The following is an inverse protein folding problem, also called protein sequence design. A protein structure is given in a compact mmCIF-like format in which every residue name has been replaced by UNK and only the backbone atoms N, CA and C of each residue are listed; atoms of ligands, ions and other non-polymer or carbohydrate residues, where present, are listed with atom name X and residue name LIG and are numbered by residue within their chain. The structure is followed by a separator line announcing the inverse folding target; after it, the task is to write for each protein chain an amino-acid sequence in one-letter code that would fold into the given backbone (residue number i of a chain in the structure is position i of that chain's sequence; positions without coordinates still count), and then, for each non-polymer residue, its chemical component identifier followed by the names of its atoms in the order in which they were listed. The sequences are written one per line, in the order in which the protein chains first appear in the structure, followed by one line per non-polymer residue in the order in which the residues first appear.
data_IF_908356074439
#
_entry.id   IF_908356074439
#
_cell.length_a   1.000
_cell.length_b   1.000
_cell.length_c   1.000
_cell.angle_alpha   90.00
_cell.angle_beta   90.00
_cell.angle_gamma   90.00
#
_symmetry.space_group_name_H-M   'P 1'
#
loop_
_entity.id
_entity.type
_entity.pdbx_description
1 polymer ?
#
# COMPACT_ATOMS: atom_id res chain seq x y z
N UNK A 1 6.72 2.61 -27.12
CA UNK A 1 5.44 1.76 -26.28
C UNK A 1 4.38 2.87 -26.46
N UNK A 2 4.31 4.50 -26.15
CA UNK A 2 3.58 5.12 -26.28
C UNK A 2 2.64 4.93 -27.45
N UNK A 3 2.70 4.46 -28.88
CA UNK A 3 1.75 4.59 -29.95
C UNK A 3 0.54 3.64 -29.33
N UNK A 4 1.29 2.46 -29.04
CA UNK A 4 0.55 1.42 -28.33
C UNK A 4 -0.51 1.72 -27.70
N UNK A 5 -0.02 2.56 -26.23
CA UNK A 5 -0.76 3.20 -24.85
C UNK A 5 -1.71 3.90 -25.93
N UNK A 6 -1.56 4.72 -26.45
CA UNK A 6 -2.59 5.83 -27.49
C UNK A 6 -3.76 5.01 -28.03
N UNK A 7 -3.24 4.02 -28.38
CA UNK A 7 -4.51 3.04 -29.10
C UNK A 7 -5.08 2.07 -28.40
N UNK A 8 -4.53 2.21 -27.02
CA UNK A 8 -5.23 1.20 -26.04
C UNK A 8 -6.71 1.51 -26.19
N UNK A 9 -6.76 2.77 -25.72
CA UNK A 9 -8.42 3.07 -25.44
C UNK A 9 -9.68 3.38 -26.85
N UNK A 10 -9.28 3.13 -28.04
CA UNK A 10 -9.61 2.77 -29.19
C UNK A 10 -9.54 1.82 -29.48
N UNK A 11 -8.77 0.49 -29.03
CA UNK A 11 -8.90 -0.67 -29.59
C UNK A 11 -9.97 -1.06 -28.62
N UNK A 12 -10.08 -1.16 -27.00
CA UNK A 12 -10.82 -1.13 -26.13
C UNK A 12 -12.01 -0.98 -26.61
N UNK A 13 -12.76 0.15 -27.11
CA UNK A 13 -14.00 0.70 -27.84
C UNK A 13 -14.26 0.25 -28.61
N UNK A 14 -13.60 -0.17 -29.54
CA UNK A 14 -13.95 -0.85 -30.72
C UNK A 14 -13.80 -2.44 -30.07
N UNK A 15 -13.34 -2.92 -29.58
CA UNK A 15 -13.59 -4.34 -29.15
C UNK A 15 -14.84 -4.89 -28.37
N UNK A 16 -15.16 -3.80 -27.51
CA UNK A 16 -16.44 -4.03 -26.55
C UNK A 16 -17.62 -3.50 -27.77
N UNK A 17 -17.22 -2.84 -29.03
CA UNK A 17 -18.39 -1.89 -29.18
C UNK A 17 -19.09 -3.67 -30.38
N UNK A 18 -17.65 -4.36 -31.38
CA UNK A 18 -17.66 -5.53 -31.69
C UNK A 18 -17.63 -6.92 -30.99
N UNK A 19 -17.96 -7.04 -29.98
CA UNK A 19 -17.70 -8.20 -28.83
C UNK A 19 -16.82 -9.11 -29.30
N UNK A 20 -16.13 -8.40 -29.30
CA UNK A 20 -14.60 -8.93 -29.49
C UNK A 20 -13.63 -8.83 -27.99
N UNK A 21 -12.95 -10.25 -27.86
CA UNK A 21 -12.08 -10.83 -26.87
C UNK A 21 -11.32 -9.01 -26.54
N UNK A 22 -11.08 -8.98 -25.10
CA UNK A 22 -9.91 -8.16 -24.65
C UNK A 22 -9.37 -8.83 -23.41
N UNK A 23 -8.30 -8.94 -23.33
CA UNK A 23 -6.76 -9.35 -22.38
C UNK A 23 -6.28 -8.37 -21.73
N UNK A 24 -6.48 -8.22 -20.56
CA UNK A 24 -6.25 -7.21 -19.54
C UNK A 24 -4.86 -7.59 -18.84
N UNK A 25 -3.98 -6.77 -18.77
CA UNK A 25 -3.17 -6.80 -17.84
C UNK A 25 -3.03 -5.69 -16.66
N UNK A 26 -3.47 -6.48 -15.34
CA UNK A 26 -3.66 -5.48 -14.11
C UNK A 26 -2.95 -6.04 -12.98
N UNK A 27 -2.10 -4.69 -12.32
CA UNK A 27 -1.60 -4.47 -11.51
C UNK A 27 -1.93 -4.48 -9.94
N UNK A 28 -1.56 -4.67 -8.82
CA UNK A 28 -2.63 -4.30 -7.43
C UNK A 28 -2.72 -3.24 -7.20
N UNK A 29 -3.82 -3.26 -6.64
CA UNK A 29 -4.39 -1.92 -6.39
C UNK A 29 -3.98 -0.86 -5.39
N UNK A 30 -2.47 -1.02 -5.10
CA UNK A 30 -1.47 -0.18 -4.81
C UNK A 30 -1.41 0.87 -5.53
N UNK A 31 -1.21 0.26 -6.95
CA UNK A 31 -1.07 0.93 -8.08
C UNK A 31 0.82 1.38 -7.87
N UNK A 32 1.38 0.42 -7.34
CA UNK A 32 2.79 1.40 -7.31
C UNK A 32 3.42 1.41 -8.95
N UNK A 33 4.70 1.67 -8.60
CA UNK A 33 5.45 1.94 -9.86
C UNK A 33 5.74 0.58 -10.57
N UNK A 34 6.10 -0.78 -9.69
CA UNK A 34 6.21 -1.88 -10.33
C UNK A 34 5.13 -2.19 -10.77
N UNK A 35 3.98 -2.44 -9.93
CA UNK A 35 2.34 -2.76 -10.74
C UNK A 35 2.36 -2.02 -11.76
N UNK A 36 2.40 -0.79 -11.83
CA UNK A 36 1.91 -0.10 -12.95
C UNK A 36 3.02 -0.55 -14.30
N UNK A 37 4.23 -0.41 -14.23
CA UNK A 37 5.55 -0.68 -15.39
C UNK A 37 5.24 -2.02 -15.72
N UNK A 38 4.91 -2.88 -14.92
CA UNK A 38 4.99 -4.24 -14.99
C UNK A 38 3.39 -4.54 -15.70
N UNK A 39 2.51 -3.76 -15.81
CA UNK A 39 1.34 -4.05 -16.88
C UNK A 39 1.63 -3.30 -17.65
N UNK A 40 2.22 -2.19 -17.84
CA UNK A 40 2.34 -1.76 -19.43
C UNK A 40 3.05 -2.43 -20.25
N UNK A 41 4.07 -2.81 -19.55
CA UNK A 41 5.68 -3.48 -20.46
C UNK A 41 4.78 -4.12 -20.72
N UNK A 42 3.80 -5.26 -19.85
CA UNK A 42 3.67 -7.10 -20.03
C UNK A 42 2.53 -7.02 -21.34
N UNK A 43 2.04 -5.74 -21.17
CA UNK A 43 0.71 -5.90 -22.31
C UNK A 43 1.10 -5.47 -23.09
N UNK A 44 2.53 -4.53 -23.73
CA UNK A 44 2.99 -4.14 -25.25
C UNK A 44 3.47 -5.15 -25.83
N UNK A 45 4.25 -5.98 -24.62
CA UNK A 45 5.00 -7.26 -25.13
C UNK A 45 3.83 -8.68 -25.91
N UNK A 46 3.09 -8.74 -24.84
CA UNK A 46 1.89 -9.92 -24.95
C UNK A 46 1.55 -9.17 -26.34
N UNK A 47 0.99 -7.61 -26.97
CA UNK A 47 0.40 -7.16 -28.16
C UNK A 47 1.61 -7.51 -29.28
N UNK A 48 2.63 -7.67 -28.97
CA UNK A 48 4.00 -7.37 -30.18
C UNK A 48 4.09 -9.29 -30.25
N UNK A 49 3.68 -10.09 -29.20
CA UNK A 49 4.30 -11.88 -29.25
C UNK A 49 3.36 -12.62 -29.91
N UNK A 50 1.75 -12.48 -29.72
CA UNK A 50 0.39 -12.89 -29.87
C UNK A 50 0.02 -12.30 -31.02
N UNK A 51 0.88 -13.20 -32.08
CA UNK A 51 0.35 -12.89 -33.26
C UNK A 51 -0.85 -13.33 -34.02
N UNK A 52 -1.61 -14.56 -33.37
CA UNK A 52 -2.90 -15.27 -33.70
C UNK A 52 -3.85 -14.96 -33.05
N UNK A 53 -3.42 -13.62 -31.57
CA UNK A 53 -4.48 -13.33 -30.98
C UNK A 53 -5.03 -12.01 -31.55
N UNK A 54 -6.68 -12.44 -31.63
CA UNK A 54 -7.52 -11.22 -32.03
C UNK A 54 -8.07 -10.66 -31.10
N UNK A 55 -7.29 -10.55 -30.11
CA UNK A 55 -7.91 -9.69 -28.72
C UNK A 55 -7.34 -8.24 -28.84
N UNK A 56 -7.56 -7.16 -27.93
CA UNK A 56 -6.98 -6.12 -27.81
C UNK A 56 -6.27 -6.08 -26.30
N UNK A 57 -5.19 -6.09 -26.05
CA UNK A 57 -4.15 -6.01 -25.25
C UNK A 57 -4.42 -4.62 -24.68
N UNK A 58 -4.13 -4.75 -22.86
CA UNK A 58 -4.59 -3.77 -22.67
C UNK A 58 -4.39 -3.21 -21.31
N UNK A 59 -3.25 -2.38 -21.01
CA UNK A 59 -2.86 -2.89 -19.63
C UNK A 59 -3.89 -1.38 -18.17
N UNK A 60 -4.14 -2.23 -17.55
CA UNK A 60 -5.37 -1.50 -16.54
C UNK A 60 -4.24 -0.81 -15.23
N UNK A 61 -4.17 0.18 -14.82
CA UNK A 61 -3.85 0.58 -13.57
C UNK A 61 -5.18 0.88 -12.58
N UNK A 62 -4.68 -0.20 -11.87
CA UNK A 62 -6.15 -0.99 -10.76
C UNK A 62 -6.27 0.15 -9.63
N UNK A 63 -6.43 1.52 -9.82
CA UNK A 63 -6.93 2.60 -9.10
C UNK A 63 -7.86 3.44 -10.04
N UNK A 64 -8.75 4.31 -9.55
CA UNK A 64 -9.48 5.38 -10.25
C UNK A 64 -8.23 6.61 -10.99
N UNK A 65 -8.65 6.91 -12.21
CA UNK A 65 -7.69 8.23 -12.38
C UNK A 65 -7.38 8.99 -11.48
N UNK A 66 -8.34 9.62 -10.70
CA UNK A 66 -8.42 10.92 -9.83
C UNK A 66 -6.88 10.11 -8.83
N UNK A 67 -6.90 8.79 -8.61
CA UNK A 67 -5.98 9.01 -7.36
C UNK A 67 -4.24 8.37 -7.93
N UNK A 68 -4.19 8.60 -9.78
CA UNK A 68 -2.99 8.66 -10.17
C UNK A 68 -1.71 9.61 -9.61
N UNK A 69 -2.63 10.78 -10.08
CA UNK A 69 -1.29 11.91 -8.90
C UNK A 69 -0.82 11.99 -7.70
N UNK A 70 -1.45 10.67 -7.12
CA UNK A 70 -0.81 10.50 -5.84
C UNK A 70 0.68 9.66 -5.99
N UNK A 71 0.76 8.75 -7.14
CA UNK A 71 1.63 8.22 -7.38
C UNK A 71 2.98 8.73 -8.00
N UNK A 72 3.12 9.46 -7.19
CA UNK A 72 4.09 10.67 -7.39
C UNK A 72 5.89 10.39 -8.22
N UNK A 73 6.37 9.19 -7.55
CA UNK A 73 7.08 8.62 -8.55
C UNK A 73 6.86 7.94 -10.28
N UNK A 74 5.79 7.23 -9.83
CA UNK A 74 4.61 6.48 -11.07
C UNK A 74 4.91 8.22 -12.37
N UNK A 75 4.09 8.97 -11.69
CA UNK A 75 3.82 10.57 -12.61
C UNK A 75 5.12 10.93 -13.12
N UNK A 76 6.19 11.05 -12.41
CA UNK A 76 7.69 11.54 -12.55
C UNK A 76 8.41 10.42 -14.25
N UNK A 77 8.16 8.97 -13.24
CA UNK A 77 8.69 8.42 -14.55
C UNK A 77 8.45 8.56 -15.81
N UNK A 78 6.86 8.51 -15.47
CA UNK A 78 6.41 8.84 -17.15
C UNK A 78 6.62 10.15 -17.66
N UNK A 79 6.44 10.90 -16.97
CA UNK A 79 7.53 12.78 -17.50
C UNK A 79 8.71 12.33 -18.02
N UNK A 80 9.41 11.65 -17.27
CA UNK A 80 11.04 11.44 -17.72
C UNK A 80 11.19 10.42 -18.99
N UNK A 81 9.70 9.28 -19.22
CA UNK A 81 9.54 8.98 -20.26
C UNK A 81 9.08 9.21 -21.46
N UNK A 82 8.14 10.49 -21.12
CA UNK A 82 7.46 11.36 -22.57
C UNK A 82 5.95 10.64 -22.67
N UNK A 83 5.72 9.87 -21.61
CA UNK A 83 4.34 9.02 -21.30
C UNK A 83 3.35 9.83 -21.06
N UNK A 84 2.52 10.38 -21.79
CA UNK A 84 1.44 11.39 -21.05
C UNK A 84 0.31 10.55 -20.85
N UNK A 85 -0.15 10.74 -19.19
CA UNK A 85 -1.20 10.50 -18.05
C UNK A 85 -2.32 9.78 -19.01
N UNK A 86 -2.77 10.91 -20.12
CA UNK A 86 -4.17 10.96 -20.94
C UNK A 86 -4.29 9.52 -21.82
N UNK A 87 -3.13 8.75 -22.00
CA UNK A 87 -3.17 7.17 -22.46
C UNK A 87 -2.93 6.01 -21.78
N UNK A 88 -3.14 6.28 -20.65
CA UNK A 88 -3.42 5.36 -19.92
C UNK A 88 -5.11 4.83 -19.71
N UNK A 89 -5.09 4.12 -18.74
CA UNK A 89 -6.47 3.17 -18.76
C UNK A 89 -6.64 2.95 -17.10
N UNK A 90 -7.41 3.35 -17.10
CA UNK A 90 -7.29 3.30 -14.96
C UNK A 90 -9.00 2.57 -14.57
N UNK A 91 -8.79 1.70 -13.48
CA UNK A 91 -9.92 0.76 -12.99
C UNK A 91 -11.62 1.48 -13.29
N UNK A 92 -11.47 2.80 -13.35
CA UNK A 92 -12.66 3.11 -13.58
C UNK A 92 -13.50 3.54 -14.36
N UNK A 93 -12.62 3.16 -16.07
CA UNK A 93 -12.99 3.80 -17.31
C UNK A 93 -12.57 2.15 -18.18
N UNK A 94 -12.83 1.50 -17.21
CA UNK A 94 -13.46 -0.37 -18.42
C UNK A 94 -14.20 -1.20 -17.00
N UNK A 95 -15.36 -1.69 -18.08
CA UNK A 95 -15.87 -2.47 -16.99
C UNK A 95 -15.54 -3.78 -17.38
N UNK A 96 -14.76 -4.28 -16.31
CA UNK A 96 -14.24 -5.86 -16.30
C UNK A 96 -15.09 -6.64 -15.98
N UNK A 97 -16.71 -6.26 -15.24
CA UNK A 97 -17.37 -7.13 -14.61
C UNK A 97 -18.27 -7.79 -15.82
N UNK A 98 -18.61 -6.37 -16.74
CA UNK A 98 -19.31 -6.48 -18.17
C UNK A 98 -18.56 -7.25 -18.79
N UNK A 99 -17.33 -7.18 -19.48
CA UNK A 99 -16.16 -8.11 -20.13
C UNK A 99 -16.64 -9.59 -19.42
N UNK A 100 -16.26 -9.81 -18.22
CA UNK A 100 -16.44 -11.22 -17.85
C UNK A 100 -18.00 -11.85 -18.29
N UNK A 101 -18.93 -11.37 -17.53
CA UNK A 101 -19.84 -11.79 -17.61
C UNK A 101 -20.67 -12.13 -19.52
N UNK A 102 -19.92 -11.18 -20.24
CA UNK A 102 -20.02 -11.54 -21.62
C UNK A 102 -19.32 -12.49 -22.27
N UNK A 103 -18.04 -13.25 -21.62
CA UNK A 103 -17.25 -14.35 -21.87
C UNK A 103 -15.92 -13.62 -22.58
N UNK A 104 -16.19 -12.71 -22.57
CA UNK A 104 -15.25 -11.38 -23.35
C UNK A 104 -13.28 -10.77 -22.49
N UNK A 105 -13.98 -11.42 -21.21
CA UNK A 105 -12.09 -10.92 -20.73
C UNK A 105 -11.47 -12.09 -20.71
N UNK A 106 -10.12 -12.21 -20.93
CA UNK A 106 -9.02 -12.68 -20.22
C UNK A 106 -7.99 -11.86 -19.39
N UNK A 107 -7.20 -12.46 -18.42
CA UNK A 107 -6.59 -12.01 -17.57
C UNK A 107 -5.54 -12.07 -17.32
N UNK A 108 -4.47 -10.80 -17.32
CA UNK A 108 -3.10 -11.58 -16.38
C UNK A 108 -2.84 -10.53 -15.47
N UNK A 109 -2.09 -11.28 -14.39
CA UNK A 109 -2.08 -10.34 -12.75
C UNK A 109 -0.70 -10.16 -12.96
N UNK A 110 -0.51 -9.09 -12.75
CA UNK A 110 1.05 -9.06 -12.66
C UNK A 110 1.36 -7.93 -10.92
N UNK A 111 2.45 -8.04 -10.67
CA UNK A 111 2.69 -7.71 -9.14
C UNK A 111 1.19 -7.76 -8.09
N UNK A 112 0.53 -9.14 -7.96
CA UNK A 112 -0.21 -9.65 -7.47
C UNK A 112 -0.64 -11.44 -7.92
N UNK A 113 -1.41 -11.96 -7.00
CA UNK A 113 -1.78 -12.90 -7.26
C UNK A 113 -2.86 -13.63 -6.89
N UNK A 114 -3.85 -12.69 -6.26
CA UNK A 114 -4.67 -12.58 -5.21
C UNK A 114 -6.02 -11.54 -5.50
N UNK A 115 -6.95 -11.82 -6.28
CA UNK A 115 -7.83 -10.67 -6.31
C UNK A 115 -8.85 -10.28 -4.78
N UNK A 116 -8.60 -9.16 -4.70
CA UNK A 116 -9.52 -8.49 -3.54
C UNK A 116 -11.40 -8.89 -3.45
N UNK A 117 -11.98 -9.61 -2.75
CA UNK A 117 -12.98 -10.04 -2.47
C UNK A 117 -14.23 -9.38 -3.50
N UNK A 118 -14.15 -8.04 -3.51
CA UNK A 118 -15.10 -7.37 -4.88
C UNK A 118 -14.39 -7.57 -6.28
N UNK A 119 -13.69 -8.50 -6.70
CA UNK A 119 -13.37 -9.07 -7.52
C UNK A 119 -13.48 -10.74 -8.40
N UNK A 120 -13.86 -11.08 -7.06
CA UNK A 120 -13.54 -12.70 -6.85
C UNK A 120 -14.27 -13.02 -8.11
N UNK A 121 -15.72 -12.50 -8.72
CA UNK A 121 -16.26 -13.21 -9.61
C UNK A 121 -14.95 -12.98 -11.13
N UNK A 122 -14.08 -12.41 -11.07
CA UNK A 122 -12.81 -12.63 -12.39
C UNK A 122 -11.97 -12.98 -12.20
N UNK A 123 -12.16 -14.23 -11.25
CA UNK A 123 -10.85 -15.50 -10.85
C UNK A 123 -11.16 -16.56 -12.11
N UNK A 124 -11.77 -16.66 -12.93
CA UNK A 124 -12.08 -17.42 -13.65
C UNK A 124 -11.68 -16.59 -15.21
N UNK A 125 -11.64 -15.70 -15.36
CA UNK A 125 -11.06 -14.98 -16.35
C UNK A 125 -9.68 -15.39 -16.48
N UNK A 126 -8.67 -15.07 -15.11
CA UNK A 126 -7.39 -15.02 -14.49
C UNK A 126 -6.27 -16.73 -15.51
N UNK A 127 -5.71 -16.06 -16.82
CA UNK A 127 -5.16 -16.98 -17.50
C UNK A 127 -3.76 -17.49 -16.93
N UNK A 128 -2.68 -16.59 -16.68
CA UNK A 128 -1.99 -16.13 -16.25
C UNK A 128 -1.04 -15.46 -14.81
N UNK A 129 -0.66 -15.42 -14.01
CA UNK A 129 -0.07 -14.86 -12.88
C UNK A 129 1.47 -14.37 -12.95
N UNK A 130 1.94 -13.68 -12.67
CA UNK A 130 3.25 -13.23 -12.27
C UNK A 130 3.88 -12.22 -11.66
N UNK A 131 4.42 -12.97 -10.17
CA UNK A 131 4.08 -12.20 -8.70
C UNK A 131 5.38 -12.56 -8.67
N UNK A 132 6.06 -12.11 -7.53
CA UNK A 132 7.17 -11.61 -6.72
C UNK A 132 7.31 -12.13 -4.97
N UNK A 133 5.73 -11.80 -5.00
CA UNK A 133 5.82 -12.25 -3.40
C UNK A 133 5.40 -13.95 -2.83
N UNK A 134 5.36 -13.99 -1.57
CA UNK A 134 4.73 -15.49 -1.61
C UNK A 134 3.48 -15.95 -1.88
N UNK A 135 3.70 -17.36 -2.45
CA UNK A 135 2.38 -17.90 -2.94
C UNK A 135 1.18 -17.93 -1.39
N UNK A 136 0.34 -17.52 -1.38
CA UNK A 136 -0.71 -18.21 -0.53
C UNK A 136 -1.97 -18.11 -0.78
N UNK A 137 -1.96 -19.71 -1.28
CA UNK A 137 -2.64 -20.39 -2.02
C UNK A 137 -2.96 -21.79 -1.20
N UNK A 138 -4.25 -21.55 -0.84
CA UNK A 138 -5.11 -23.30 -0.31
C UNK A 138 -5.01 -23.94 -1.64
N UNK A 139 -5.48 -23.34 -2.79
CA UNK A 139 -5.38 -24.38 -4.29
C UNK A 139 -4.72 -23.66 -5.38
N UNK A 140 -3.73 -24.22 -5.94
CA UNK A 140 -3.25 -23.69 -7.13
C UNK A 140 -4.10 -23.03 -7.79
N UNK A 141 -3.97 -21.94 -8.79
CA UNK A 141 -5.12 -21.77 -9.94
C UNK A 141 -4.70 -22.28 -11.03
N UNK A 142 -6.41 -22.87 -12.22
CA UNK A 142 -5.95 -23.13 -13.35
C UNK A 142 -5.41 -22.44 -14.17
N UNK A 143 -4.61 -21.87 -14.14
CA UNK A 143 -3.87 -20.85 -14.52
C UNK A 143 -1.95 -20.71 -14.86
N UNK A 144 -1.81 -19.99 -15.80
CA UNK A 144 -0.38 -20.11 -15.65
C UNK A 144 0.62 -19.09 -14.36
N UNK A 145 1.44 -19.77 -13.94
CA UNK A 145 1.68 -18.75 -12.65
C UNK A 145 3.07 -19.00 -13.00
N UNK A 146 3.63 -17.36 -13.18
CA UNK A 146 5.72 -17.65 -12.43
C UNK A 146 5.47 -16.60 -11.02
N UNK A 147 6.05 -17.06 -10.11
CA UNK A 147 6.17 -16.42 -8.83
C UNK A 147 7.19 -17.13 -8.41
N UNK A 148 8.37 -15.95 -8.07
CA UNK A 148 9.82 -16.32 -7.82
C UNK A 148 10.02 -14.87 -6.78
N UNK A 149 10.53 -15.50 -5.47
CA UNK A 149 11.20 -14.41 -4.55
C UNK A 149 12.37 -13.15 -5.45
N UNK A 150 11.85 -12.87 -6.43
CA UNK A 150 12.91 -11.18 -6.60
C UNK A 150 12.23 -10.12 -5.92
N UNK A 151 13.49 -9.21 -6.38
CA UNK A 151 13.24 -7.66 -5.92
C UNK A 151 12.08 -6.72 -6.52
N UNK A 152 11.61 -7.32 -7.65
CA UNK A 152 10.84 -6.59 -8.28
C UNK A 152 9.73 -7.58 -9.06
N UNK A 153 8.40 -7.46 -9.48
CA UNK A 153 8.07 -8.33 -10.66
C UNK A 153 8.44 -7.79 -11.73
N UNK A 154 8.63 -6.62 -11.78
CA UNK A 154 9.35 -5.59 -13.06
C UNK A 154 10.76 -6.79 -13.42
N UNK A 155 11.42 -7.30 -12.91
CA UNK A 155 12.43 -8.10 -13.57
C UNK A 155 11.94 -9.38 -13.74
N UNK A 156 11.09 -10.02 -13.26
CA UNK A 156 10.36 -10.94 -14.07
C UNK A 156 9.77 -10.74 -15.30
N UNK A 157 8.78 -9.24 -15.98
CA UNK A 157 8.49 -8.67 -16.79
C UNK A 157 9.97 -8.56 -17.83
N UNK A 158 11.27 -8.15 -17.29
CA UNK A 158 12.32 -7.88 -18.00
C UNK A 158 12.83 -8.36 -18.26
N UNK A 159 12.80 -10.22 -17.71
CA UNK A 159 13.28 -11.57 -18.09
C UNK A 159 13.00 -12.16 -19.36
N UNK A 160 11.47 -11.83 -19.09
CA UNK A 160 10.67 -12.48 -20.49
C UNK A 160 10.53 -11.49 -21.51
N UNK A 161 10.91 -10.33 -21.28
CA UNK A 161 11.50 -9.32 -22.81
C UNK A 161 12.62 -9.79 -23.17
N UNK A 162 14.20 -10.17 -22.15
CA UNK A 162 15.23 -10.41 -22.43
C UNK A 162 15.18 -11.99 -23.37
N UNK A 163 14.33 -12.46 -23.03
CA UNK A 163 14.17 -13.77 -23.56
C UNK A 163 13.83 -14.03 -24.95
N UNK A 164 12.89 -12.86 -25.16
CA UNK A 164 11.97 -12.88 -26.52
C UNK A 164 13.10 -12.75 -27.62
N UNK A 165 12.35 -13.68 -28.87
CA UNK A 165 12.93 -13.79 -29.88
C UNK A 165 12.73 -12.79 -30.97
N UNK A 166 11.92 -11.93 -30.67
CA UNK A 166 10.99 -10.38 -30.96
C UNK A 166 11.94 -9.28 -30.74
N UNK A 167 12.80 -8.32 -31.00
CA UNK A 167 13.16 -7.06 -30.43
C UNK A 167 12.22 -6.48 -30.24
N UNK A 168 11.73 -6.68 -28.69
CA UNK A 168 10.47 -5.34 -28.30
C UNK A 168 11.21 -4.25 -27.31
N UNK A 169 12.35 -4.52 -26.46
CA UNK A 169 12.81 -3.58 -25.78
C UNK A 169 13.60 -2.57 -27.06
N UNK A 170 13.24 -1.26 -26.23
CA UNK A 170 13.67 0.05 -26.92
C UNK A 170 14.00 0.45 -25.32
N UNK A 171 14.83 1.80 -25.76
CA UNK A 171 15.49 2.41 -24.51
C UNK A 171 14.24 2.74 -23.75
N UNK A 172 13.77 3.32 -23.80
CA UNK A 172 12.00 3.73 -23.53
C UNK A 172 11.60 2.83 -22.18
N UNK A 173 11.41 1.57 -22.67
CA UNK A 173 10.98 0.52 -21.99
C UNK A 173 11.90 0.27 -21.35
N UNK A 174 12.99 -0.13 -21.75
CA UNK A 174 14.71 -0.24 -20.71
C UNK A 174 14.60 0.48 -19.62
N UNK A 175 14.01 2.18 -19.86
CA UNK A 175 13.93 3.37 -18.72
C UNK A 175 13.36 2.86 -17.66
N UNK A 176 11.85 2.62 -18.12
CA UNK A 176 11.13 1.90 -17.57
C UNK A 176 11.43 0.76 -16.25
N UNK A 177 11.67 -0.34 -16.87
CA UNK A 177 12.23 -1.78 -16.02
C UNK A 177 13.36 -1.44 -15.16
N UNK A 178 14.46 -0.79 -15.61
CA UNK A 178 15.70 -0.24 -15.08
C UNK A 178 15.33 0.37 -13.73
N UNK A 179 14.22 1.51 -13.93
CA UNK A 179 14.03 2.79 -12.95
C UNK A 179 13.51 2.21 -11.75
N UNK A 180 12.29 0.80 -12.42
CA UNK A 180 10.88 0.18 -11.03
C UNK A 180 12.31 -0.92 -10.52
N UNK A 181 13.12 -1.85 -10.94
CA UNK A 181 13.86 -2.36 -10.88
C UNK A 181 15.22 -2.04 -9.62
N UNK A 182 15.55 -0.99 -10.14
CA UNK A 182 16.52 0.00 -8.92
C UNK A 182 15.95 0.38 -7.74
N UNK A 183 14.01 1.05 -7.65
CA UNK A 183 13.80 1.54 -6.82
C UNK A 183 13.36 0.30 -5.62
N UNK A 184 12.89 -0.54 -6.31
CA UNK A 184 12.44 -1.92 -5.50
C UNK A 184 13.41 -2.64 -4.49
N UNK A 185 14.55 -2.49 -5.40
CA UNK A 185 15.67 -3.19 -4.93
C UNK A 185 16.88 -2.46 -4.31
N UNK A 186 16.15 -1.25 -3.72
CA UNK A 186 16.94 -0.22 -2.88
C UNK A 186 18.72 0.14 -3.77
N UNK A 187 18.61 0.44 -4.97
CA UNK A 187 19.46 0.58 -6.12
C UNK A 187 20.49 -0.89 -5.73
N UNK A 188 19.90 -1.90 -6.13
CA UNK A 188 20.74 -3.10 -5.43
C UNK A 188 21.88 -3.33 -4.37
N UNK A 189 21.38 -2.31 -3.66
CA UNK A 189 21.91 -2.38 -2.36
C UNK A 189 21.49 -4.33 -1.06
N UNK A 190 22.62 -5.02 -1.30
CA UNK A 190 22.35 -6.16 -0.82
C UNK A 190 22.04 -6.18 0.47
N UNK A 191 22.36 -5.11 1.51
CA UNK A 191 22.33 -4.57 2.62
C UNK A 191 20.90 -4.11 2.99
N UNK A 192 20.13 -4.29 1.90
CA UNK A 192 18.60 -4.17 2.07
C UNK A 192 17.57 -5.50 2.01
N UNK A 193 18.25 -6.60 2.16
CA UNK A 193 17.75 -7.81 1.97
C UNK A 193 16.58 -8.05 0.75
N UNK A 194 16.87 -6.79 -0.08
CA UNK A 194 15.48 -6.69 -1.40
C UNK A 194 16.23 -7.18 -2.76
N UNK A 195 17.18 -7.34 -2.83
CA UNK A 195 18.02 -7.92 -3.98
C UNK A 195 18.26 -9.58 -4.24
N UNK A 196 18.20 -9.92 -5.54
CA UNK A 196 18.40 -11.12 -6.11
C UNK A 196 19.38 -11.29 -6.88
N UNK A 197 20.47 -12.46 -7.45
CA UNK A 197 20.79 -12.40 -8.49
C UNK A 197 20.38 -12.13 -9.76
N UNK A 198 18.47 -12.53 -9.95
CA UNK A 198 17.87 -12.31 -10.97
C UNK A 198 18.46 -10.75 -11.19
N UNK A 199 17.75 -10.14 -10.32
CA UNK A 199 17.34 -8.65 -10.29
C UNK A 199 18.77 -7.62 -10.73
N UNK A 200 19.44 -8.30 -10.22
CA UNK A 200 21.31 -7.70 -10.90
C UNK A 200 21.33 -8.00 -12.49
N UNK A 201 21.51 -9.27 -12.68
CA UNK A 201 21.13 -9.55 -13.80
C UNK A 201 20.66 -9.07 -15.16
N UNK A 202 19.05 -9.14 -14.62
CA UNK A 202 18.21 -8.07 -15.47
C UNK A 202 18.84 -6.58 -15.72
N UNK A 203 19.19 -6.21 -14.69
CA UNK A 203 19.23 -4.26 -14.59
C UNK A 203 20.93 -4.42 -15.38
N UNK A 204 21.72 -5.09 -15.16
CA UNK A 204 22.96 -5.25 -15.94
C UNK A 204 22.41 -5.41 -17.22
N UNK A 205 22.02 -6.58 -17.92
CA UNK A 205 21.35 -6.83 -19.28
C UNK A 205 21.11 -5.43 -19.73
N UNK A 206 20.32 -4.82 -19.11
CA UNK A 206 19.37 -3.80 -19.70
C UNK A 206 20.33 -2.28 -20.13
N UNK A 207 21.61 -2.28 -18.76
CA UNK A 207 22.40 -1.55 -19.09
C UNK A 207 23.37 -1.69 -20.33
N UNK A 208 23.98 -2.90 -20.23
CA UNK A 208 24.47 -3.10 -21.63
C UNK A 208 24.05 -2.80 -22.66
N UNK A 209 22.53 -3.50 -23.17
CA UNK A 209 21.81 -3.11 -24.24
C UNK A 209 21.67 -1.54 -24.86
N UNK A 210 21.25 -0.70 -23.73
CA UNK A 210 20.80 0.66 -23.72
C UNK A 210 21.83 1.85 -22.85
N UNK A 211 23.35 1.73 -23.60
CA UNK A 211 24.59 2.44 -22.85
C UNK A 211 23.86 4.15 -22.27
N UNK A 212 23.22 4.44 -22.76
CA UNK A 212 22.45 5.97 -22.75
C UNK A 212 21.85 5.76 -21.37
N UNK A 213 21.41 4.67 -20.88
CA UNK A 213 20.62 4.54 -19.60
C UNK A 213 21.29 5.31 -18.53
N UNK A 214 20.66 6.22 -17.41
CA UNK A 214 21.03 7.33 -16.67
C UNK A 214 21.79 6.07 -15.47
N UNK A 215 22.70 6.61 -14.75
CA UNK A 215 23.44 6.03 -13.95
C UNK A 215 22.46 5.57 -12.94
N UNK A 216 22.54 4.61 -12.41
CA UNK A 216 21.87 3.61 -11.44
C UNK A 216 20.97 4.76 -10.14
N UNK A 217 22.39 5.17 -9.35
CA UNK A 217 22.24 6.18 -8.12
C UNK A 217 21.42 7.32 -8.89
N UNK A 218 21.69 7.96 -10.09
CA UNK A 218 20.97 9.04 -10.22
C UNK A 218 19.30 8.94 -10.27
N UNK A 219 19.17 7.66 -11.36
CA UNK A 219 18.06 7.41 -11.36
C UNK A 219 17.00 6.96 -9.89
N UNK A 220 17.85 5.71 -9.11
CA UNK A 220 17.33 5.84 -7.71
C UNK A 220 16.75 7.09 -7.06
N UNK A 221 17.99 7.90 -6.69
CA UNK A 221 17.96 9.21 -5.68
C UNK A 221 16.95 9.98 -6.98
N UNK A 222 16.58 10.44 -7.68
CA UNK A 222 15.50 11.31 -8.80
C UNK A 222 14.05 10.35 -8.30
N UNK A 223 14.03 8.94 -8.40
CA UNK A 223 12.67 8.17 -8.52
C UNK A 223 12.42 8.00 -7.04
N UNK A 224 13.35 8.13 -5.81
CA UNK A 224 13.23 8.16 -4.41
C UNK A 224 12.69 9.59 -3.84
N UNK A 225 13.27 10.65 -4.66
CA UNK A 225 12.69 11.97 -3.98
C UNK A 225 11.32 12.16 -4.45
N UNK A 226 11.21 11.97 -5.91
CA UNK A 226 9.79 11.77 -6.08
C UNK A 226 8.79 11.18 -5.46
N UNK A 227 8.97 9.86 -4.95
CA UNK A 227 8.07 9.02 -4.45
C UNK A 227 7.58 10.24 -3.24
N UNK A 228 8.23 11.50 -2.82
CA UNK A 228 8.10 11.74 -1.33
C UNK A 228 7.63 13.34 -2.03
N UNK A 229 7.65 13.52 -3.21
CA UNK A 229 7.78 15.39 -3.84
C UNK A 229 6.24 15.26 -3.82
N UNK A 230 5.39 15.92 -2.92
CA UNK A 230 4.31 16.79 -2.56
C UNK A 230 3.55 17.64 -3.05
N UNK A 231 4.68 18.66 -3.61
CA UNK A 231 4.43 19.85 -4.28
C UNK A 231 3.90 20.15 -4.60
N UNK A 232 3.52 19.66 -6.18
CA UNK A 232 1.87 18.75 -6.98
C UNK A 232 0.50 18.65 -6.58
N UNK A 233 0.97 18.16 -4.85
CA UNK A 233 -0.87 17.86 -4.48
C UNK A 233 -1.25 19.25 -3.89
N UNK A 234 -2.96 18.82 -3.79
CA UNK A 234 -3.66 19.64 -3.30
C UNK A 234 -3.65 19.00 -1.82
N UNK A 235 -4.19 20.00 -1.13
CA UNK A 235 -3.91 19.67 0.55
C UNK A 235 -4.80 18.09 0.66
N UNK A 236 -6.20 18.13 0.19
CA UNK A 236 -6.84 16.69 0.16
C UNK A 236 -6.26 15.25 -0.75
N UNK A 237 -5.27 15.96 -1.55
CA UNK A 237 -4.15 14.63 -1.96
C UNK A 237 -3.34 14.51 -1.06
N UNK A 238 -2.39 15.75 -0.58
CA UNK A 238 -1.25 15.18 0.48
C UNK A 238 -2.09 14.47 1.50
N UNK A 239 -2.64 14.58 2.36
CA UNK A 239 -3.47 13.64 2.82
C UNK A 239 -4.26 12.45 2.78
N UNK A 240 -4.63 11.96 1.53
CA UNK A 240 -4.97 10.49 1.09
C UNK A 240 -3.64 9.93 0.46
N UNK A 241 -2.69 10.14 0.21
CA UNK A 241 -1.48 9.77 -0.03
C UNK A 241 -0.96 8.86 0.45
N UNK A 242 -1.20 8.47 1.85
CA UNK A 242 -0.28 7.89 2.82
C UNK A 242 -2.21 8.00 4.22
N UNK A 243 -3.24 7.43 3.89
CA UNK A 243 -4.23 7.57 4.89
C UNK A 243 -4.64 6.23 5.36
N UNK A 244 -4.88 6.15 6.88
CA UNK A 244 -5.45 5.09 7.04
C UNK A 244 -6.85 5.45 8.62
N UNK A 245 -7.77 4.84 8.39
CA UNK A 245 -9.07 5.37 9.21
C UNK A 245 -9.32 4.19 9.78
N UNK A 246 -9.82 3.92 11.26
CA UNK A 246 -10.85 3.53 12.05
C UNK A 246 -11.79 3.90 12.47
N UNK A 247 -12.76 3.38 12.44
CA UNK A 247 -14.21 3.46 12.66
C UNK A 247 -14.15 3.06 14.26
N UNK A 248 -15.59 3.69 14.64
CA UNK A 248 -16.16 2.86 16.44
C UNK A 248 -18.05 3.40 16.00
N UNK A 249 -18.70 2.80 16.67
CA UNK A 249 -20.02 3.27 16.66
C UNK A 249 -20.33 4.92 16.80
N UNK A 250 -19.22 5.38 17.62
CA UNK A 250 -19.54 6.85 18.04
C UNK A 250 -18.67 7.60 17.08
N UNK A 251 -17.52 7.10 16.91
CA UNK A 251 -16.25 8.30 15.53
C UNK A 251 -15.45 7.61 15.19
N UNK A 252 -15.19 8.21 13.88
CA UNK A 252 -14.69 7.60 12.66
C UNK A 252 -13.17 8.59 12.91
N UNK A 253 -11.78 8.14 13.03
CA UNK A 253 -10.80 8.71 12.78
C UNK A 253 -9.83 8.59 12.08
N UNK A 254 -9.33 9.26 11.10
CA UNK A 254 -8.05 9.11 9.89
C UNK A 254 -7.06 9.37 10.31
N UNK A 255 -5.98 8.83 10.14
CA UNK A 255 -4.40 9.41 10.49
C UNK A 255 -4.07 8.87 8.72
N UNK A 256 -3.00 10.32 8.52
CA UNK A 256 -2.55 10.99 7.48
C UNK A 256 -1.10 10.67 7.57
N UNK A 257 -0.40 10.40 7.09
CA UNK A 257 1.51 10.74 6.76
C UNK A 257 1.49 11.70 6.21
N UNK A 258 2.26 12.93 6.05
CA UNK A 258 2.04 13.75 5.10
C UNK A 258 3.55 14.19 4.56
N UNK A 259 4.21 14.01 3.66
CA UNK A 259 5.49 14.42 3.74
C UNK A 259 5.79 15.62 3.04
N UNK A 260 5.46 16.70 3.87
CA UNK A 260 6.03 18.17 3.91
C UNK A 260 6.51 18.49 5.36
N UNK A 261 6.86 19.51 5.95
CA UNK A 261 7.36 19.71 7.27
C UNK A 261 5.57 20.41 7.75
N UNK A 262 5.98 20.20 9.15
CA UNK A 262 4.42 21.26 9.38
C UNK A 262 3.85 22.56 9.66
N UNK A 263 5.10 23.25 10.03
CA UNK A 263 5.31 24.57 9.70
C UNK A 263 4.75 24.72 7.82
N UNK A 264 5.22 24.48 6.76
CA UNK A 264 4.74 24.68 5.05
C UNK A 264 3.05 24.13 5.32
N UNK A 265 3.11 22.97 6.00
CA UNK A 265 1.58 22.65 5.69
C UNK A 265 0.68 23.34 6.39
N UNK A 266 0.94 23.89 7.33
CA UNK A 266 0.29 24.36 8.15
C UNK A 266 -0.29 26.33 7.89
N UNK A 267 1.03 26.74 7.01
CA UNK A 267 0.71 27.56 6.33
C UNK A 267 0.20 27.65 4.76
N UNK A 268 -0.59 26.45 4.23
CA UNK A 268 -1.00 26.20 2.88
C UNK A 268 -2.17 27.21 3.01
N UNK A 269 -2.31 27.82 1.97
CA UNK A 269 -3.22 28.51 1.57
C UNK A 269 -4.99 27.59 1.92
N UNK A 270 -5.49 28.65 2.66
CA UNK A 270 -7.26 27.54 2.79
C UNK A 270 -7.23 26.16 3.50
N UNK A 271 -6.27 26.09 4.14
CA UNK A 271 -5.98 24.50 5.14
C UNK A 271 -6.99 24.25 5.88
N UNK A 272 -7.88 25.33 6.80
CA UNK A 272 -8.89 24.86 7.91
C UNK A 272 -9.95 24.33 6.59
N UNK A 273 -9.83 25.46 5.67
CA UNK A 273 -11.39 24.67 5.03
C UNK A 273 -11.49 23.43 4.15
N UNK A 274 -9.98 22.97 3.65
CA UNK A 274 -9.65 21.55 3.32
C UNK A 274 -9.56 20.35 4.19
N UNK A 275 -9.28 21.10 5.57
CA UNK A 275 -9.35 20.22 6.69
C UNK A 275 -11.12 19.94 7.08
N UNK A 276 -11.60 20.77 7.24
CA UNK A 276 -12.82 20.69 7.31
C UNK A 276 -13.68 19.55 6.19
N UNK A 277 -13.64 20.01 5.10
CA UNK A 277 -13.58 19.45 3.31
C UNK A 277 -13.88 18.30 3.55
N UNK A 278 -12.23 17.61 3.68
CA UNK A 278 -11.83 16.11 3.67
C UNK A 278 -12.33 15.48 4.76
N UNK A 279 -12.41 16.24 6.11
CA UNK A 279 -13.54 15.26 6.87
C UNK A 279 -14.85 15.04 6.92
N UNK A 280 -15.30 16.17 6.37
CA UNK A 280 -16.89 16.09 5.95
C UNK A 280 -17.51 15.10 4.71
N UNK A 281 -16.41 15.36 3.70
CA UNK A 281 -16.69 14.14 2.62
C UNK A 281 -16.05 12.46 2.79
N UNK A 282 -15.53 12.19 3.84
CA UNK A 282 -15.12 11.04 3.93
C UNK A 282 -15.85 10.43 5.37
N UNK A 283 -16.66 11.65 6.37
CA UNK A 283 -17.58 10.89 7.15
C UNK A 283 -16.12 10.81 8.29
N UNK A 284 -15.16 11.69 8.31
CA UNK A 284 -14.18 11.67 9.68
C UNK A 284 -14.30 12.66 10.62
N UNK A 285 -14.73 11.86 11.84
CA UNK A 285 -14.78 12.83 12.96
C UNK A 285 -13.45 13.77 13.51
N UNK A 286 -12.64 12.95 13.17
CA UNK A 286 -11.84 13.12 13.63
C UNK A 286 -9.86 13.32 12.71
N UNK A 287 -9.15 13.90 12.48
CA UNK A 287 -8.10 13.96 11.29
C UNK A 287 -6.49 13.64 12.28
N UNK A 288 -5.75 12.99 12.29
CA UNK A 288 -3.92 13.10 13.13
C UNK A 288 -3.93 12.96 11.62
N UNK A 289 -3.08 13.83 11.07
CA UNK A 289 -1.95 14.40 10.09
C UNK A 289 -0.73 14.18 11.04
N UNK A 290 0.16 13.60 10.66
CA UNK A 290 1.61 12.91 11.05
C UNK A 290 2.10 13.63 10.11
N UNK A 291 3.13 14.91 10.12
CA UNK A 291 4.14 15.05 9.56
C UNK A 291 5.74 14.79 9.45
N UNK A 292 6.00 13.85 8.46
CA UNK A 292 7.74 13.60 7.98
C UNK A 292 8.35 14.50 6.90
N UNK A 293 9.67 15.06 7.52
CA UNK A 293 10.60 15.73 6.67
C UNK A 293 12.02 15.17 7.12
N UNK A 294 13.02 15.70 6.13
CA UNK A 294 14.14 14.94 6.35
C UNK A 294 15.18 16.24 6.86
N UNK A 295 15.92 16.12 7.69
CA UNK A 295 16.72 17.33 8.35
C UNK A 295 18.63 16.63 7.81
N UNK A 296 18.93 17.57 8.37
CA UNK A 296 20.54 17.30 8.06
C UNK A 296 21.23 16.12 8.64
N UNK A 297 21.15 15.44 8.07
CA UNK A 297 21.94 13.96 7.77
C UNK A 297 20.56 12.94 8.14
N UNK A 298 19.65 13.51 6.92
CA UNK A 298 19.20 12.44 6.36
C UNK A 298 17.91 11.61 7.22
N UNK A 299 18.11 11.89 8.70
CA UNK A 299 17.30 11.97 9.73
C UNK A 299 15.85 11.84 9.61
N UNK A 300 14.58 11.35 10.18
CA UNK A 300 13.20 11.23 9.95
C UNK A 300 13.29 12.40 10.98
N UNK A 301 12.44 13.86 10.64
CA UNK A 301 12.38 15.07 11.67
C UNK A 301 10.32 14.38 11.86
N UNK A 302 9.38 14.04 12.58
CA UNK A 302 8.25 14.29 13.01
C UNK A 302 7.26 14.77 13.52
N UNK A 303 6.53 15.24 13.36
CA UNK A 303 5.24 15.89 14.12
C UNK A 303 4.25 15.71 13.91
N UNK A 304 3.00 15.99 14.56
CA UNK A 304 2.07 15.71 14.01
C UNK A 304 0.67 16.84 14.68
N UNK A 305 -0.09 16.95 13.73
CA UNK A 305 -1.54 17.49 13.92
C UNK A 305 -2.43 16.98 14.43
N UNK A 306 -3.55 17.60 15.37
CA UNK A 306 -4.87 17.03 15.36
C UNK A 306 -6.06 17.66 14.96
N UNK A 307 -6.77 17.17 14.08
CA UNK A 307 -8.01 18.61 13.65
C UNK A 307 -9.19 17.73 13.97
N UNK A 308 -10.51 18.36 14.72
CA UNK A 308 -11.19 18.03 14.50
C UNK A 308 -12.23 19.20 14.63
N UNK A 309 -13.88 19.18 14.98
CA UNK A 309 -14.85 20.34 14.72
C UNK A 309 -15.61 20.11 16.37
N UNK A 310 -15.16 18.49 16.49
CA UNK A 310 -15.88 18.38 17.67
C UNK A 310 -14.68 18.61 19.14
N UNK A 311 -14.57 19.18 19.51
CA UNK A 311 -13.56 19.84 20.80
C UNK A 311 -13.26 18.75 21.59
N UNK A 312 -14.52 17.94 22.31
CA UNK A 312 -14.30 17.07 23.11
C UNK A 312 -13.37 15.52 22.86
N UNK A 313 -13.73 15.75 21.58
CA UNK A 313 -13.08 14.30 20.73
C UNK A 313 -11.90 14.52 20.61
N UNK A 314 -11.25 15.50 20.43
CA UNK A 314 -10.07 16.06 19.91
C UNK A 314 -9.24 16.19 21.38
N UNK A 315 -9.96 16.54 22.13
CA UNK A 315 -9.03 16.93 23.74
C UNK A 315 -9.12 15.57 24.07
N UNK A 316 -10.01 14.42 23.72
CA UNK A 316 -9.66 13.11 24.04
C UNK A 316 -8.31 12.27 23.14
N UNK A 317 -8.30 12.52 22.29
CA UNK A 317 -7.75 11.62 21.12
C UNK A 317 -6.38 12.83 21.89
N UNK A 318 -6.40 13.84 21.76
CA UNK A 318 -5.08 14.55 22.20
C UNK A 318 -4.23 13.56 23.77
N UNK A 319 -5.26 13.54 24.92
CA UNK A 319 -4.83 12.88 26.45
C UNK A 319 -4.49 11.74 25.60
N UNK A 320 -4.85 11.09 24.83
CA UNK A 320 -4.34 9.62 24.49
C UNK A 320 -3.04 9.48 23.84
N UNK A 321 -3.09 9.97 22.58
CA UNK A 321 -1.53 10.42 22.11
C UNK A 321 -0.60 11.03 23.33
N UNK A 322 -0.53 11.93 24.06
CA UNK A 322 0.31 12.09 24.88
C UNK A 322 0.76 11.31 26.17
N UNK A 323 -0.31 10.56 26.36
CA UNK A 323 -0.49 9.32 27.59
C UNK A 323 0.20 8.19 27.14
N UNK A 324 0.06 8.31 25.97
CA UNK A 324 0.34 6.43 25.39
C UNK A 324 1.88 6.57 25.75
N UNK A 325 2.37 5.39 26.75
CA UNK A 325 3.51 4.38 26.81
C UNK A 325 4.11 3.22 25.85
N UNK A 326 3.84 3.19 25.22
CA UNK A 326 3.49 1.94 24.53
C UNK A 326 3.39 1.88 22.90
N UNK A 327 4.27 2.74 22.18
CA UNK A 327 5.37 3.61 22.67
C UNK A 327 5.04 4.89 22.86
N UNK A 328 5.72 5.42 23.89
CA UNK A 328 5.72 7.14 24.14
C UNK A 328 5.94 7.60 23.02
N UNK A 329 5.16 8.40 22.49
CA UNK A 329 5.50 9.44 21.27
C UNK A 329 6.33 10.95 21.90
N UNK A 330 6.42 11.26 22.92
CA UNK A 330 7.29 12.19 23.46
C UNK A 330 7.00 13.46 22.78
N UNK A 331 5.73 13.79 23.23
CA UNK A 331 4.96 14.88 22.20
C UNK A 331 4.91 16.27 22.81
N UNK A 332 5.57 17.31 22.80
CA UNK A 332 5.55 18.54 23.18
C UNK A 332 4.59 19.38 22.52
N UNK A 333 3.95 20.37 22.89
CA UNK A 333 2.34 21.07 22.25
C UNK A 333 3.43 22.08 21.10
N UNK A 334 2.92 22.83 20.34
CA UNK A 334 3.29 23.74 19.39
C UNK A 334 2.35 24.17 19.44
N UNK A 335 2.52 25.71 18.98
CA UNK A 335 1.27 27.12 18.30
C UNK A 335 1.03 26.44 16.96
N UNK A 336 -0.09 26.78 16.67
CA UNK A 336 -0.88 26.96 15.64
C UNK A 336 -1.58 28.02 15.08
N UNK A 337 -1.60 27.86 13.73
CA UNK A 337 -2.08 29.59 13.11
C UNK A 337 -4.07 29.02 13.07
N UNK A 338 -3.93 27.79 13.23
CA UNK A 338 -5.67 27.46 12.91
C UNK A 338 -6.27 26.98 14.29
N UNK A 339 -7.02 27.40 14.79
CA UNK A 339 -8.26 27.45 16.29
C UNK A 339 -8.77 25.93 16.29
N UNK A 340 -8.66 25.01 15.36
CA UNK A 340 -9.21 24.15 15.10
C UNK A 340 -8.28 23.04 15.42
N UNK A 341 -6.94 23.12 15.37
CA UNK A 341 -5.28 22.23 14.78
C UNK A 341 -4.65 22.42 16.41
N UNK A 342 -4.66 21.08 16.59
CA UNK A 342 -3.81 21.14 17.81
C UNK A 342 -2.23 20.33 17.06
N UNK A 343 -1.33 21.20 17.36
CA UNK A 343 0.11 20.90 16.94
C UNK A 343 0.91 20.03 17.96
N UNK A 344 1.42 19.13 17.76
CA UNK A 344 2.95 18.54 18.38
C UNK A 344 3.96 18.55 17.69
N UNK A 345 5.65 18.95 18.36
CA UNK A 345 6.45 17.99 17.93
C UNK A 345 6.23 16.75 19.21
N UNK A 346 6.73 15.49 17.70
CA UNK A 346 6.88 14.46 18.42
C UNK A 346 8.22 14.36 18.24
N UNK A 347 9.21 13.94 19.47
CA UNK A 347 10.71 13.33 19.78
C UNK A 347 11.15 11.81 19.35
N UNK A 348 10.03 11.14 19.90
CA UNK A 348 10.47 9.49 19.31
C UNK A 348 9.73 9.46 17.88
N UNK A 349 10.69 9.59 16.88
CA UNK A 349 10.87 10.06 15.63
C UNK A 349 11.13 8.24 14.75
N UNK A 350 10.87 7.65 15.55
CA UNK A 350 10.70 5.95 15.08
C UNK A 350 9.20 5.62 15.33
N UNK A 351 8.43 6.79 15.82
CA UNK A 351 6.88 5.90 16.10
C UNK A 351 6.11 6.91 14.53
N UNK A 352 6.39 6.33 13.90
CA UNK A 352 5.37 6.15 12.38
C UNK A 352 3.95 6.29 12.89
N UNK A 353 2.80 6.40 11.61
CA UNK A 353 1.40 5.85 11.55
C UNK A 353 0.97 4.79 12.08
N UNK A 354 1.81 3.31 11.87
CA UNK A 354 1.90 2.47 12.43
C UNK A 354 1.77 2.09 14.04
N UNK A 355 2.80 3.00 14.29
CA UNK A 355 2.39 2.65 15.61
C UNK A 355 1.94 3.61 16.50
N UNK A 356 0.97 4.81 15.78
CA UNK A 356 -0.02 5.84 16.39
C UNK A 356 -1.14 4.91 15.92
N UNK A 357 -1.19 4.01 15.30
CA UNK A 357 -2.88 3.44 14.82
C UNK A 357 -3.35 2.45 15.93
N UNK A 358 -2.43 1.66 16.61
CA UNK A 358 -3.11 0.65 17.69
C UNK A 358 -3.51 2.08 18.95
N UNK A 359 -2.74 2.96 19.09
CA UNK A 359 -2.70 4.09 20.40
C UNK A 359 -4.21 4.19 19.38
N UNK A 360 -4.74 4.81 18.70
CA UNK A 360 -6.55 5.13 18.30
C UNK A 360 -7.12 4.37 18.26
N UNK A 361 -6.67 2.87 18.00
CA UNK A 361 -8.04 1.73 18.21
C UNK A 361 -8.05 2.05 19.51
N UNK A 362 -6.96 1.53 20.52
CA UNK A 362 -7.38 1.60 21.76
C UNK A 362 -8.28 2.64 22.36
N UNK A 363 -8.14 3.55 22.10
CA UNK A 363 -9.00 5.23 22.85
C UNK A 363 -10.29 4.30 22.09
N UNK A 364 -10.93 4.03 20.54
CA UNK A 364 -11.76 3.99 20.47
C UNK A 364 -12.70 3.08 20.70
N UNK A 365 -12.04 1.92 21.15
CA UNK A 365 -12.89 1.05 21.81
C UNK A 365 -12.90 1.23 23.09
N UNK A 366 -12.45 1.97 24.23
CA UNK A 366 -12.73 2.88 25.42
C UNK A 366 -13.98 4.12 25.43
N UNK A 367 -13.71 4.65 24.23
CA UNK A 367 -14.60 5.80 23.24
C UNK A 367 -16.12 5.09 23.46
N UNK A 368 -15.98 4.37 22.72
CA UNK A 368 -17.46 3.31 22.09
C UNK A 368 -18.03 2.45 23.74
N UNK A 369 -16.96 2.46 24.70
CA UNK A 369 -17.77 1.50 25.58
C UNK A 369 -18.21 2.53 26.74
N UNK A 370 -17.70 3.97 26.95
CA UNK A 370 -18.48 4.78 27.61
C UNK A 370 -20.01 5.68 27.47
N UNK A 371 -21.10 4.67 28.38
CA UNK A 371 -21.95 4.95 28.33
C UNK A 371 -22.04 6.00 29.24
N UNK A 372 -23.00 7.08 29.60
CA UNK A 372 -23.11 8.37 30.59
C UNK A 372 -23.90 7.59 31.80
N UNK A 373 -22.66 7.44 32.86
CA UNK A 373 -23.25 6.80 33.83
C UNK A 373 -24.17 8.11 34.65
N UNK A 374 -24.97 7.92 34.95
CA UNK A 374 -25.74 9.32 35.68
C UNK A 374 -25.24 8.90 37.21
N UNK A 375 -25.19 9.56 38.30
CA UNK A 375 -25.25 9.34 39.45
C UNK A 375 -26.09 8.93 39.96
N UNK A 376 -25.99 7.72 40.66
CA UNK A 376 -27.15 7.14 41.80
C UNK A 376 -26.55 7.07 42.85
N UNK A 377 -27.40 7.44 43.88
CA UNK A 377 -26.44 7.49 45.36
C UNK A 377 -27.56 6.73 45.66
N UNK A 378 -26.85 5.38 46.53
CA UNK A 378 -27.30 4.85 47.74
C UNK A 378 -28.41 4.26 48.28
N UNK A 379 -28.71 3.15 48.80
CA UNK A 379 -27.29 2.59 50.17
C UNK A 379 -27.69 0.77 50.41
N UNK A 380 -27.20 0.41 51.29
CA UNK A 380 -26.77 -0.75 51.61
C UNK A 380 -27.60 -1.04 52.90
N UNK A 381 -28.49 -2.75 52.52
CA UNK A 381 -28.72 -3.35 53.99
C UNK A 381 -28.30 -4.93 53.56
N UNK A 382 -27.71 -5.27 54.69
CA UNK A 382 -27.36 -6.77 55.04
C UNK A 382 -28.30 -7.30 55.33
N UNK A 383 -28.45 -8.70 54.27
CA UNK A 383 -27.93 -10.52 55.71
C UNK A 383 -28.27 -11.31 54.70
N UNK A 384 -27.02 -12.54 55.58
CA UNK A 384 -27.02 -13.87 55.47
C UNK A 384 -27.65 -14.68 54.52
N UNK A 385 -26.76 -15.18 53.70
CA UNK A 385 -26.47 -16.93 54.02
C UNK A 385 -27.60 -18.45 54.07
N UNK A 386 -27.16 -19.78 53.43
CA UNK A 386 -27.71 -20.53 52.01
C UNK A 386 -28.29 -21.63 52.70
N UNK A 387 -28.09 -22.69 51.56
CA UNK A 387 -27.30 -23.20 50.72
C UNK A 387 -27.69 -24.30 49.74
N UNK A 388 -27.51 -24.89 48.55
CA UNK A 388 -26.79 -25.96 48.07
C UNK A 388 -27.75 -26.28 47.19
N UNK A 389 -26.97 -26.91 45.65
CA UNK A 389 -27.20 -27.35 44.78
C UNK A 389 -27.68 -28.97 45.11
N UNK A 390 -28.30 -29.99 44.35
CA UNK A 390 -28.12 -30.68 43.85
C UNK A 390 -29.30 -31.81 43.34
N UNK A 391 -29.23 -31.97 41.59
CA UNK A 391 -29.29 -32.70 40.76
C UNK A 391 -30.86 -33.35 40.37
N UNK A 392 -31.23 -33.44 39.24
CA UNK A 392 -31.56 -33.91 38.54
C UNK A 392 -32.07 -35.48 38.68
N UNK A 393 -33.61 -36.03 37.88
CA UNK A 393 -33.30 -36.71 36.78
C UNK A 393 -35.30 -37.01 36.72
N UNK A 394 -35.41 -37.38 35.53
CA UNK A 394 -36.86 -38.09 35.35
C UNK A 394 -38.23 -37.55 34.80
N UNK A 395 -38.36 -37.88 33.42
CA UNK A 395 -38.47 -39.03 32.90
C UNK A 395 -40.19 -38.66 32.18
N UNK A 396 -40.69 -38.48 31.43
CA UNK A 396 -42.23 -39.01 30.61
C UNK A 396 -42.84 -37.70 29.92
N UNK A 397 -42.75 -37.88 28.45
CA UNK A 397 -43.71 -38.52 27.42
C UNK A 397 -44.90 -37.30 27.60
N UNK A 398 -45.57 -36.46 26.21
CA UNK A 398 -46.65 -36.94 25.72
C UNK A 398 -46.48 -35.43 24.96
N UNK A 399 -46.70 -35.90 23.44
CA UNK A 399 -47.60 -35.06 22.35
C UNK A 399 -48.81 -35.06 22.40
N UNK A 400 -49.80 -34.43 21.87
CA UNK A 400 -49.99 -33.38 20.74
C UNK A 400 -50.73 -32.30 20.61
N UNK A 401 -50.33 -30.84 19.62
CA UNK A 401 -50.85 -30.50 18.56
C UNK A 401 -50.85 -29.15 19.61
N UNK A 402 -51.11 -27.94 18.33
CA UNK A 402 -51.20 -27.09 18.30
C UNK A 402 -50.29 -25.63 18.14
N UNK A 403 -50.48 -25.10 16.59
CA UNK A 403 -49.59 -24.12 16.15
C UNK A 403 -49.89 -22.80 16.99
N UNK A 404 -48.87 -21.98 16.80
CA UNK A 404 -48.47 -20.42 16.66
C UNK A 404 -47.04 -19.85 16.35
N UNK A 405 -46.79 -18.80 15.57
CA UNK A 405 -45.44 -18.57 15.12
C UNK A 405 -45.37 -17.84 16.43
N UNK A 406 -44.01 -17.83 16.51
CA UNK A 406 -42.91 -16.88 17.19
C UNK A 406 -41.96 -16.52 16.31
N UNK A 407 -41.33 -15.35 15.90
CA UNK A 407 -39.85 -14.90 15.43
C UNK A 407 -39.08 -15.10 16.08
N UNK A 408 -37.54 -15.28 15.24
CA UNK A 408 -36.61 -16.17 15.78
C UNK A 408 -35.95 -14.83 16.36
N UNK A 409 -35.35 -15.20 17.65
CA UNK A 409 -34.64 -14.25 18.54
C UNK A 409 -33.22 -14.12 17.82
N UNK A 410 -32.31 -12.59 17.80
CA UNK A 410 -31.13 -12.85 16.98
C UNK A 410 -30.38 -12.92 17.54
N UNK A 411 -29.37 -13.99 16.80
CA UNK A 411 -28.28 -14.49 16.52
C UNK A 411 -27.18 -13.57 17.23
N UNK A 412 -26.49 -13.58 18.35
CA UNK A 412 -25.53 -12.64 18.97
C UNK A 412 -24.50 -12.22 17.95
N UNK A 413 -24.27 -11.13 17.65
CA UNK A 413 -22.94 -10.49 16.63
C UNK A 413 -22.03 -10.18 17.74
N UNK A 414 -20.81 -11.36 18.07
CA UNK A 414 -19.36 -11.41 18.46
C UNK A 414 -19.44 -9.73 17.92
N UNK A 415 -18.18 -9.30 19.20
CA UNK A 415 -17.41 -7.86 18.86
C UNK A 415 -16.28 -8.31 18.04
N UNK A 416 -16.62 -7.90 16.88
CA UNK A 416 -15.24 -7.20 15.59
C UNK A 416 -15.87 -5.90 15.33
N UNK A 417 -14.57 -4.83 16.00
CA UNK A 417 -14.31 -3.63 15.19
C UNK A 417 -14.32 -4.08 13.68
N UNK A 418 -14.56 -4.33 12.75
CA UNK A 418 -14.39 -4.47 11.35
C UNK A 418 -13.74 -3.21 10.48
N UNK A 419 -12.50 -3.45 10.27
CA UNK A 419 -12.01 -2.92 9.38
C UNK A 419 -12.75 -2.82 7.41
N UNK A 420 -13.72 -1.29 7.91
CA UNK A 420 -14.34 -1.11 7.08
C UNK A 420 -13.74 -0.80 5.60
N UNK A 421 -13.07 -1.38 4.66
CA UNK A 421 -12.42 -1.21 3.25
C UNK A 421 -13.30 -0.39 2.51
N UNK A 422 -13.02 1.33 2.96
CA UNK A 422 -13.24 1.91 2.43
C UNK A 422 -12.92 2.52 1.33
N UNK A 423 -13.49 3.28 0.29
CA UNK A 423 -12.84 3.16 -1.33
C UNK A 423 -11.80 4.18 -1.14
N UNK A 424 -10.70 3.92 -0.68
CA UNK A 424 -9.59 4.62 -0.48
C UNK A 424 -8.22 3.49 -1.33
N UNK A 425 -7.43 4.05 -2.09
CA UNK A 425 -6.69 3.27 -2.49
C UNK A 425 -5.49 2.40 -1.40
N UNK A 426 -5.19 1.47 -1.81
CA UNK A 426 -4.82 0.66 -0.55
C UNK A 426 -3.24 1.53 -0.63
N UNK A 427 -2.57 1.65 0.57
CA UNK A 427 -1.54 2.35 0.65
C UNK A 427 -0.18 1.25 -0.63
N UNK A 428 0.40 1.89 -1.32
CA UNK A 428 1.48 1.46 -2.01
C UNK A 428 2.33 0.30 -1.75
N UNK A 429 2.39 -0.85 -1.64
CA UNK A 429 3.12 -1.95 -0.19
C UNK A 429 4.48 -1.48 -0.79
N UNK A 430 4.98 -0.36 -1.44
CA UNK A 430 6.73 0.10 -0.96
C UNK A 430 6.61 0.88 -0.41
N UNK A 431 5.33 1.15 0.34
CA UNK A 431 5.94 2.58 1.40
C UNK A 431 5.89 1.91 3.17
N UNK A 432 5.81 0.75 3.30
CA UNK A 432 6.17 0.70 4.97
C UNK A 432 6.89 -1.12 4.52
N UNK A 433 7.69 -1.37 4.00
CA UNK A 433 8.44 -2.88 5.04
C UNK A 433 8.86 -1.91 6.29
N UNK A 434 8.75 -2.97 7.41
CA UNK A 434 9.11 -2.81 8.27
C UNK A 434 10.60 -2.64 8.44
N UNK A 435 11.56 -3.15 7.79
CA UNK A 435 12.57 -2.68 7.03
C UNK A 435 13.28 -1.57 6.06
N UNK A 436 12.11 -0.42 5.76
CA UNK A 436 12.58 0.77 5.09
C UNK A 436 14.64 1.07 5.47
N UNK A 437 15.45 1.15 4.72
CA UNK A 437 16.47 1.54 5.42
C UNK A 437 16.66 3.08 6.15
N UNK A 438 15.54 3.80 5.57
CA UNK A 438 15.02 5.20 6.63
C UNK A 438 14.80 5.00 7.71
N UNK A 439 14.86 3.91 8.02
CA UNK A 439 13.60 3.90 9.24
C UNK A 439 15.15 4.21 10.22
N UNK A 440 16.29 4.10 9.94
CA UNK A 440 17.18 4.40 10.28
C UNK A 440 18.18 5.76 10.18
N UNK A 441 17.86 6.38 8.64
CA UNK A 441 18.01 7.29 7.99
C UNK A 441 18.57 6.55 6.28
N UNK A 442 19.63 7.26 5.79
CA UNK A 442 19.86 7.04 4.29
C UNK A 442 20.97 6.40 4.70
N UNK A 443 21.47 4.75 4.13
CA UNK A 443 23.01 4.32 4.22
C UNK A 443 23.99 5.79 4.19
N UNK A 444 24.48 5.59 5.16
CA UNK A 444 26.21 6.34 5.61
C UNK A 444 26.78 5.16 4.89
N UNK A 445 27.06 5.37 3.53
CA UNK A 445 28.43 4.79 3.09
C UNK A 445 29.82 5.29 3.51
N UNK A 446 30.30 5.43 4.56
CA UNK A 446 31.56 5.98 5.48
C UNK A 446 32.70 5.47 4.42
N UNK A 447 33.73 5.96 4.11
CA UNK A 447 35.21 5.53 4.12
C UNK A 447 35.57 4.04 4.75
N UNK A 448 35.31 4.84 5.85
CA UNK A 448 35.66 3.57 6.75
C UNK A 448 35.16 2.57 7.13
N UNK A 449 33.81 2.43 6.96
CA UNK A 449 33.41 1.19 6.72
C UNK A 449 33.93 -0.20 5.56
N UNK A 450 34.00 0.77 4.44
CA UNK A 450 34.42 0.41 3.37
C UNK A 450 35.48 -0.23 3.32
N UNK A 451 36.33 0.52 4.30
CA UNK A 451 38.08 -0.09 4.36
C UNK A 451 38.04 -1.22 5.57
N UNK A 452 37.55 -1.24 6.26
CA UNK A 452 36.90 -2.45 7.42
C UNK A 452 36.48 -3.38 7.18
N UNK A 453 35.94 -3.69 5.94
CA UNK A 453 34.84 -4.47 5.53
C UNK A 453 35.72 -5.22 4.19
N UNK A 454 36.71 -4.16 3.44
CA UNK A 454 37.87 -4.88 2.71
C UNK A 454 38.90 -5.45 3.41
N UNK A 455 39.17 -5.12 4.32
CA UNK A 455 40.41 -5.28 5.11
C UNK A 455 39.72 -7.00 5.73
N UNK A 456 38.44 -7.16 5.99
CA UNK A 456 37.94 -8.20 6.67
C UNK A 456 37.97 -9.02 5.96
N UNK A 457 37.61 -8.95 4.41
CA UNK A 457 37.49 -9.96 3.26
C UNK A 457 39.02 -10.51 2.78
N UNK A 458 39.81 -9.45 3.40
CA UNK A 458 41.51 -9.69 2.58
C UNK A 458 42.01 -11.09 4.03
N UNK A 459 41.71 -10.82 5.09
CA UNK A 459 41.41 -11.89 6.25
C UNK A 459 41.15 -12.81 5.98
N UNK A 460 39.67 -13.14 5.49
CA UNK A 460 38.75 -14.69 5.18
C UNK A 460 39.56 -15.36 3.92
N UNK A 461 40.15 -14.75 3.16
CA UNK A 461 40.97 -15.45 2.01
C UNK A 461 42.57 -16.09 2.43
N UNK A 462 42.85 -15.00 3.39
CA UNK A 462 44.06 -15.90 3.79
C UNK A 462 44.37 -17.00 4.82
N UNK A 463 42.52 -17.80 5.36
CA UNK A 463 42.69 -18.26 6.32
C UNK A 463 41.89 -19.74 5.36
N UNK A 464 41.57 -19.66 4.13
CA UNK A 464 41.08 -20.40 3.47
C UNK A 464 42.13 -20.86 2.65
N UNK A 465 43.05 -20.73 2.40
CA UNK A 465 44.34 -21.41 2.05
C UNK A 465 45.46 -22.21 3.41
N UNK A 466 45.06 -23.26 3.31
CA UNK A 466 45.80 -24.27 3.75
C UNK A 466 45.05 -25.79 3.72
N UNK A 467 45.85 -26.51 2.52
CA UNK A 467 45.38 -27.62 1.94
C UNK A 467 45.91 -28.60 2.76
N UNK A 468 45.77 -29.81 2.95
CA UNK A 468 46.33 -30.79 3.70
C UNK A 468 46.84 -31.67 2.85
N UNK A 469 48.81 -31.57 3.62
CA UNK A 469 49.48 -32.43 2.44
C UNK A 469 49.48 -34.07 2.65
N UNK A 470 49.51 -34.49 2.11
CA UNK A 470 49.85 -36.23 2.02
C UNK A 470 50.35 -36.79 3.15
N UNK A 471 50.06 -37.38 3.62
CA UNK A 471 50.92 -39.04 3.89
C UNK A 471 49.75 -40.27 3.85
#
# INVERSE_FOLDING_TARGET
MESFLEGCRAALQDHVQSKRAVHVVLGNEACDLDSMVSALVLAYFLAKTSLDSEAAFVPVLNIPRVDFPLRTESAFLLHQQRIPEKVLVFRDEIDLAGLNKAGLLSMTLVDHHILPSKDAELEAAVVEVLDHRPLEWERPPPCRVTAELVGSCATLVAERLLQARVPILDSQIAALLHGTILLDCVNMAVEASKVTPKDARCVSRLESMFPELQPRNQVFDALQRAKFDVSGLTTEQMLRKDLKSLASKKATVAISAVYVALQDFLHRPGLEQDLAAFCHQRGFSLLVAMTISFGDGKKPFRQLLVYSQQGQLQDAVCQALERSSNPSLSLSRLESPCSSVRAYQQANTSASRKKVLPIIREFLTQWAGASPTGPSMQPAVSSRVPPARVDSQGTGSHDPSGATKEPPKPLRLGEDAADEDTLLPPTPMNSLVDECPLHQGLPEVSPEAIFERVNRIATDRSLGRRSPEKK
#
